data_IF_704050353739
#
_entry.id   IF_704050353739
#
_cell.length_a   1.000
_cell.length_b   1.000
_cell.length_c   1.000
_cell.angle_alpha   90.00
_cell.angle_beta   90.00
_cell.angle_gamma   90.00
#
_symmetry.space_group_name_H-M   'P 1'
#
loop_
_entity.id
_entity.type
_entity.pdbx_description
1 polymer ?
#
# COMPACT_ATOMS: atom_id res chain seq x y z
N UNK A 1 -17.98 25.80 -7.01
CA UNK A 1 -17.47 25.13 -8.13
C UNK A 1 -16.37 25.00 -7.82
N UNK A 2 -15.31 25.54 -8.08
CA UNK A 2 -14.20 25.25 -8.34
C UNK A 2 -13.21 25.07 -7.05
N UNK A 3 -14.39 24.88 -6.27
CA UNK A 3 -13.75 24.04 -4.90
C UNK A 3 -13.23 22.59 -5.30
N UNK A 4 -14.21 21.86 -6.08
CA UNK A 4 -13.62 20.73 -6.44
C UNK A 4 -12.05 20.31 -6.89
N UNK A 5 -11.56 21.37 -7.76
CA UNK A 5 -10.59 21.25 -8.39
C UNK A 5 -9.40 21.42 -7.64
N UNK A 6 -10.00 21.63 -6.54
CA UNK A 6 -8.45 22.44 -5.36
C UNK A 6 -8.74 20.68 -4.45
N UNK A 7 -9.48 19.61 -4.86
CA UNK A 7 -9.03 18.04 -4.43
C UNK A 7 -7.84 17.29 -5.30
N UNK A 8 -7.31 17.10 -4.17
CA UNK A 8 -5.93 16.57 -5.14
C UNK A 8 -6.25 14.98 -5.16
N UNK A 9 -5.54 14.61 -6.50
CA UNK A 9 -5.70 12.92 -6.29
C UNK A 9 -4.95 12.48 -5.19
N UNK A 10 -5.03 10.99 -4.86
CA UNK A 10 -4.96 10.12 -3.29
C UNK A 10 -4.01 9.50 -4.08
N UNK A 11 -2.85 9.58 -4.10
CA UNK A 11 -1.70 8.49 -4.74
C UNK A 11 -0.92 7.21 -3.98
N UNK A 12 -1.23 6.27 -4.40
CA UNK A 12 -1.33 4.90 -3.65
C UNK A 12 -0.62 3.72 -4.44
N UNK A 13 0.52 3.31 -3.67
CA UNK A 13 1.76 2.61 -4.24
C UNK A 13 1.22 0.73 -4.14
N UNK A 14 1.34 0.01 -4.82
CA UNK A 14 1.28 -1.16 -4.19
C UNK A 14 2.77 -2.06 -5.18
N UNK A 15 3.38 -2.51 -4.36
CA UNK A 15 4.73 -3.35 -4.49
C UNK A 15 4.74 -4.72 -4.29
N UNK A 16 4.37 -5.38 -5.25
CA UNK A 16 4.20 -6.76 -4.97
C UNK A 16 4.74 -7.45 -6.32
N UNK A 17 5.48 -8.54 -5.72
CA UNK A 17 5.82 -9.38 -7.21
C UNK A 17 5.03 -10.14 -7.83
N UNK A 18 3.64 -10.95 -7.01
CA UNK A 18 3.10 -11.56 -7.39
C UNK A 18 1.70 -10.99 -8.43
N UNK A 19 1.69 -11.26 -9.30
CA UNK A 19 0.95 -10.83 -10.21
C UNK A 19 -0.55 -10.80 -10.15
N UNK A 20 -0.89 -12.28 -9.43
CA UNK A 20 -2.49 -12.18 -9.26
C UNK A 20 -3.05 -11.27 -8.16
N UNK A 21 -1.68 -11.58 -6.98
CA UNK A 21 -1.93 -10.56 -5.57
C UNK A 21 -1.96 -8.96 -6.37
N UNK A 22 -1.23 -8.22 -7.14
CA UNK A 22 -1.05 -7.00 -7.29
C UNK A 22 -2.05 -7.01 -7.69
N UNK A 23 -2.37 -7.18 -8.95
CA UNK A 23 -4.14 -7.16 -9.99
C UNK A 23 -5.18 -6.88 -8.81
N UNK A 24 -5.22 -8.10 -7.75
CA UNK A 24 -6.56 -7.66 -6.64
C UNK A 24 -5.82 -6.27 -6.16
N UNK A 25 -4.71 -5.69 -5.81
CA UNK A 25 -4.57 -5.15 -4.72
C UNK A 25 -4.86 -3.55 -5.69
N UNK A 26 -4.77 -3.55 -6.88
CA UNK A 26 -4.48 -2.33 -7.84
C UNK A 26 -6.15 -2.23 -7.92
N UNK A 27 -6.55 -3.50 -8.28
CA UNK A 27 -8.03 -3.30 -8.10
C UNK A 27 -9.16 -2.83 -7.34
N UNK A 28 -8.75 -3.03 -6.10
CA UNK A 28 -9.34 -2.02 -5.05
C UNK A 28 -8.72 -0.93 -4.63
N UNK A 29 -8.04 -0.44 -5.23
CA UNK A 29 -8.08 1.44 -5.26
C UNK A 29 -8.21 1.53 -6.40
N UNK A 30 -8.78 0.94 -7.48
CA UNK A 30 -8.78 1.50 -8.44
C UNK A 30 -10.93 2.35 -8.43
N UNK A 31 -10.55 3.75 -7.94
CA UNK A 31 -12.03 4.42 -7.78
C UNK A 31 -11.62 5.71 -7.81
N UNK A 32 -12.58 5.83 -7.91
CA UNK A 32 -12.39 7.77 -8.34
C UNK A 32 -11.53 8.65 -6.99
N UNK A 33 -10.66 9.45 -7.77
CA UNK A 33 -10.11 10.46 -6.60
C UNK A 33 -8.69 9.43 -6.44
N UNK A 34 -8.56 8.51 -6.89
CA UNK A 34 -7.24 7.62 -6.37
C UNK A 34 -6.67 7.19 -8.52
N UNK A 35 -5.51 7.35 -8.06
CA UNK A 35 -4.09 7.21 -8.92
C UNK A 35 -3.60 5.94 -8.31
N UNK A 36 -3.02 4.82 -8.80
CA UNK A 36 -2.39 3.63 -8.30
C UNK A 36 -1.35 3.27 -9.28
N UNK A 37 -0.59 3.16 -8.63
CA UNK A 37 1.25 2.78 -9.36
C UNK A 37 0.90 1.56 -9.06
N UNK A 38 2.19 1.05 -9.43
CA UNK A 38 1.94 -0.74 -9.30
C UNK A 38 3.27 -1.13 -9.77
N UNK A 39 4.28 -2.02 -8.58
CA UNK A 39 6.04 -2.02 -8.92
C UNK A 39 6.01 -3.89 -8.38
N UNK A 40 6.86 -4.30 -9.37
CA UNK A 40 6.57 -5.51 -9.03
C UNK A 40 8.18 -6.19 -8.64
N UNK A 41 9.26 -4.98 -8.67
CA UNK A 41 10.14 -5.28 -8.00
C UNK A 41 10.83 -3.93 -7.14
N UNK A 42 11.73 -4.65 -6.32
CA UNK A 42 12.29 -3.73 -5.57
C UNK A 42 13.02 -1.78 -6.33
N UNK A 43 13.61 -2.21 -8.02
CA UNK A 43 14.18 -1.49 -8.44
C UNK A 43 13.11 -0.65 -8.76
N UNK A 44 11.80 -0.90 -9.56
CA UNK A 44 10.94 -0.01 -9.81
C UNK A 44 10.15 0.85 -8.88
N UNK A 45 9.91 -0.25 -8.01
CA UNK A 45 9.26 0.60 -6.74
C UNK A 45 10.35 2.09 -6.48
N UNK A 46 11.37 1.90 -6.55
CA UNK A 46 13.08 3.21 -5.93
C UNK A 46 12.40 3.99 -6.88
N UNK A 47 12.37 3.61 -8.41
CA UNK A 47 12.01 4.31 -9.37
C UNK A 47 10.98 5.11 -9.58
N UNK A 48 9.81 4.50 -9.11
CA UNK A 48 8.53 5.23 -8.74
C UNK A 48 8.56 6.36 -7.44
N UNK A 49 9.57 5.57 -6.31
CA UNK A 49 9.40 6.82 -5.49
C UNK A 49 10.25 8.35 -5.57
N UNK A 50 10.84 7.94 -6.34
CA UNK A 50 11.72 9.18 -6.71
C UNK A 50 11.00 10.26 -7.81
N UNK A 51 9.76 10.03 -8.67
CA UNK A 51 9.13 10.57 -9.54
C UNK A 51 7.97 11.31 -8.36
N UNK A 52 7.39 10.90 -7.84
CA UNK A 52 6.29 10.90 -7.05
C UNK A 52 6.24 10.74 -5.72
N UNK A 53 5.41 11.59 -5.10
CA UNK A 53 4.98 11.23 -3.60
C UNK A 53 3.85 10.11 -3.52
N UNK A 54 3.68 9.75 -2.19
CA UNK A 54 2.69 8.71 -2.40
C UNK A 54 1.56 9.08 -0.65
N UNK A 55 0.43 8.97 -0.97
CA UNK A 55 -0.51 8.85 0.27
C UNK A 55 -0.16 7.22 1.14
N UNK A 56 -0.57 6.20 0.65
CA UNK A 56 -0.23 5.05 0.94
C UNK A 56 0.55 4.26 0.12
N UNK A 57 1.04 3.28 0.95
CA UNK A 57 1.97 2.47 -0.18
C UNK A 57 1.97 1.01 0.80
N UNK A 58 1.97 0.35 -0.41
CA UNK A 58 1.30 -1.08 0.38
C UNK A 58 2.32 -2.15 -0.25
N UNK A 59 3.08 -2.79 0.43
CA UNK A 59 4.56 -3.45 0.16
C UNK A 59 4.62 -4.77 0.91
N UNK A 60 4.81 -5.76 -0.35
CA UNK A 60 5.28 -7.07 0.44
C UNK A 60 6.59 -6.94 1.13
N UNK A 61 7.08 -7.60 2.11
CA UNK A 61 8.41 -7.56 2.66
C UNK A 61 9.49 -8.18 1.68
N UNK A 62 8.88 -10.03 1.01
CA UNK A 62 9.75 -10.28 0.16
C UNK A 62 9.24 -10.30 -1.24
N UNK A 63 10.23 -9.74 -1.96
CA UNK A 63 10.37 -9.57 -3.61
C UNK A 63 11.22 -9.92 -4.03
N UNK A 64 10.34 -10.60 -5.13
CA UNK A 64 11.44 -11.00 -5.97
C UNK A 64 12.63 -12.24 -5.11
N UNK A 65 11.71 -13.07 -4.47
CA UNK A 65 13.33 -13.55 -3.80
C UNK A 65 14.26 -13.07 -2.92
N UNK A 66 13.97 -11.80 -2.80
CA UNK A 66 14.64 -11.15 -1.86
C UNK A 66 13.86 -10.42 -0.68
N UNK A 67 14.54 -11.61 0.74
CA UNK A 67 14.36 -11.42 2.15
C UNK A 67 13.93 -9.81 2.36
N UNK A 68 14.22 -8.88 1.85
CA UNK A 68 14.36 -7.71 2.64
C UNK A 68 13.81 -6.80 1.46
N UNK A 69 13.69 -7.31 0.60
CA UNK A 69 13.06 -6.31 -0.63
C UNK A 69 12.49 -4.82 0.15
N UNK A 70 11.15 -5.25 0.52
CA UNK A 70 10.32 -4.31 1.44
C UNK A 70 10.53 -3.46 2.20
N UNK A 71 11.69 -4.30 3.20
CA UNK A 71 12.35 -3.23 4.06
C UNK A 71 13.01 -2.26 3.48
N UNK A 72 13.42 -2.55 2.27
CA UNK A 72 14.37 -1.11 1.40
C UNK A 72 13.17 -0.36 0.36
N UNK A 73 12.01 -0.92 0.58
CA UNK A 73 10.77 0.09 0.20
C UNK A 73 10.55 1.00 1.32
N UNK A 74 10.47 0.06 2.24
CA UNK A 74 9.68 0.95 2.90
C UNK A 74 10.80 2.18 4.04
N UNK A 75 12.47 1.80 3.64
CA UNK A 75 13.32 2.83 4.06
C UNK A 75 13.22 4.10 3.03
N UNK A 76 13.31 3.46 1.62
CA UNK A 76 13.00 4.59 0.10
C UNK A 76 11.84 5.84 0.70
N UNK A 77 10.45 4.56 1.03
CA UNK A 77 9.14 5.62 1.18
C UNK A 77 9.48 6.51 2.30
N UNK A 78 10.35 6.48 3.67
CA UNK A 78 10.42 6.62 4.64
C UNK A 78 11.20 8.08 4.16
N UNK A 79 11.61 8.26 3.01
CA UNK A 79 12.86 9.29 2.69
C UNK A 79 12.31 10.14 1.87
N UNK A 80 11.66 9.88 0.85
CA UNK A 80 11.14 9.77 -0.22
C UNK A 80 9.45 10.45 -0.09
N UNK A 81 8.48 9.79 0.74
CA UNK A 81 6.94 9.97 0.83
C UNK A 81 6.83 10.02 2.40
N UNK A 82 7.44 11.05 2.92
CA UNK A 82 7.13 10.94 4.44
C UNK A 82 6.13 10.75 5.02
N UNK A 83 5.19 11.51 3.98
CA UNK A 83 3.68 11.57 5.03
C UNK A 83 3.04 10.37 4.16
N UNK A 84 3.52 9.30 3.73
CA UNK A 84 2.91 8.06 3.27
C UNK A 84 2.59 7.37 4.82
N UNK A 85 1.16 6.76 4.47
CA UNK A 85 1.45 5.64 5.30
C UNK A 85 1.86 4.35 4.75
N UNK A 86 2.29 3.51 5.59
CA UNK A 86 3.33 2.11 4.72
C UNK A 86 2.46 1.33 5.55
N UNK A 87 2.02 0.12 4.72
CA UNK A 87 1.36 -1.07 5.08
C UNK A 87 2.45 -2.34 4.75
N UNK A 88 3.05 -2.70 5.24
CA UNK A 88 3.94 -4.01 4.96
C UNK A 88 3.25 -5.54 5.38
N UNK A 89 2.84 -6.17 4.17
CA UNK A 89 2.71 -7.80 4.07
C UNK A 89 3.84 -8.40 4.41
N UNK A 90 3.36 -9.92 4.81
CA UNK A 90 4.81 -10.90 4.92
C UNK A 90 3.32 -12.23 5.01
N UNK A 91 4.20 -13.05 4.59
CA UNK A 91 3.64 -14.64 4.36
C UNK A 91 4.35 -15.33 5.58
N UNK A 92 5.88 -14.42 6.27
CA UNK A 92 6.59 -15.01 6.70
C UNK A 92 6.73 -14.25 8.44
N UNK A 93 5.83 -13.69 8.86
CA UNK A 93 6.10 -12.72 10.13
C UNK A 93 7.33 -13.47 11.14
N UNK A 94 8.13 -12.42 11.32
CA UNK A 94 9.05 -12.91 12.56
C UNK A 94 9.21 -11.61 13.29
N UNK A 95 9.73 -11.58 14.43
CA UNK A 95 9.92 -10.18 15.12
C UNK A 95 11.10 -9.44 14.60
N UNK A 96 12.00 -10.45 14.09
CA UNK A 96 13.17 -9.47 13.29
C UNK A 96 12.51 -8.40 12.09
N UNK A 97 11.68 -8.99 11.66
CA UNK A 97 11.00 -8.26 10.39
C UNK A 97 10.84 -7.18 10.76
N UNK A 98 9.28 -7.29 11.51
CA UNK A 98 8.07 -6.24 12.07
C UNK A 98 9.01 -5.70 12.46
N UNK A 99 10.17 -6.04 13.70
CA UNK A 99 10.48 -4.36 14.59
C UNK A 99 11.60 -3.99 13.27
N UNK A 100 12.10 -4.42 12.02
CA UNK A 100 12.70 -3.68 10.74
C UNK A 100 11.56 -2.62 10.05
N UNK A 101 10.47 -3.40 9.91
CA UNK A 101 9.93 -2.69 9.01
C UNK A 101 9.08 -1.53 10.04
N UNK A 102 8.85 -1.22 11.07
CA UNK A 102 8.24 -0.40 12.07
C UNK A 102 9.62 0.76 12.86
N UNK A 103 10.39 0.11 12.42
CA UNK A 103 11.71 1.23 12.76
C UNK A 103 12.25 1.72 11.87
N UNK A 104 11.84 1.57 9.80
CA UNK A 104 12.20 2.18 9.07
C UNK A 104 11.25 3.16 8.37
N UNK A 105 10.02 2.82 9.50
CA UNK A 105 8.74 3.71 8.86
C UNK A 105 7.49 3.60 8.57
N UNK A 106 6.81 1.67 8.78
CA UNK A 106 6.22 1.10 8.38
C UNK A 106 4.44 1.81 9.53
N UNK A 107 3.66 1.76 8.80
CA UNK A 107 2.49 1.87 10.06
C UNK A 107 2.14 0.63 10.67
N UNK A 108 1.54 0.08 9.77
CA UNK A 108 1.16 -1.34 9.95
C UNK A 108 2.18 -2.66 9.29
N UNK A 109 2.40 -3.72 10.39
CA UNK A 109 2.62 -4.59 9.85
C UNK A 109 2.05 -5.90 9.73
N UNK A 110 1.43 -6.22 8.83
CA UNK A 110 0.39 -7.60 8.67
C UNK A 110 0.82 -9.18 7.87
N UNK A 111 0.35 -10.18 8.56
CA UNK A 111 0.84 -11.04 8.53
C UNK A 111 -0.52 -11.57 6.97
N UNK A 112 -0.09 -11.68 6.04
CA UNK A 112 -1.16 -12.47 4.52
C UNK A 112 -1.60 -13.90 5.51
N UNK A 113 -2.23 -14.24 5.09
CA UNK A 113 -3.47 -13.53 3.63
C UNK A 113 -4.14 -12.59 4.80
N UNK A 114 -4.20 -11.44 3.88
CA UNK A 114 -5.07 -10.19 4.62
C UNK A 114 -6.25 -10.04 4.06
N UNK A 115 -7.57 -10.03 4.57
CA UNK A 115 -8.99 -9.33 4.06
C UNK A 115 -8.60 -8.31 3.33
N UNK A 116 -9.35 -7.89 2.02
CA UNK A 116 -9.21 -6.80 1.06
C UNK A 116 -9.91 -5.53 2.15
N UNK A 117 -10.97 -5.99 3.02
CA UNK A 117 -11.76 -4.99 3.78
C UNK A 117 -10.46 -4.35 4.94
N UNK A 118 -9.63 -4.92 5.43
CA UNK A 118 -8.64 -4.68 6.71
C UNK A 118 -8.09 -3.63 5.86
N UNK A 119 -7.24 -3.89 4.33
CA UNK A 119 -6.55 -3.19 4.23
C UNK A 119 -7.33 -1.35 3.40
N UNK A 120 -9.07 -2.01 3.06
CA UNK A 120 -9.94 -0.74 2.84
C UNK A 120 -9.69 0.02 3.96
N UNK A 121 -10.17 -0.31 5.07
CA UNK A 121 -10.62 0.74 6.43
C UNK A 121 -9.16 0.97 7.18
N UNK A 122 -7.55 0.65 6.42
CA UNK A 122 -6.94 1.49 7.11
C UNK A 122 -6.17 2.46 5.80
N UNK A 123 -7.00 1.76 4.51
CA UNK A 123 -7.00 2.96 3.64
C UNK A 123 -7.55 4.21 4.13
N UNK A 124 -8.85 4.24 4.40
CA UNK A 124 -9.97 5.08 5.15
C UNK A 124 -9.19 5.91 5.91
N UNK A 125 -8.57 5.18 6.89
CA UNK A 125 -7.93 6.37 7.57
C UNK A 125 -6.93 6.90 7.72
N UNK A 126 -6.56 6.95 6.37
CA UNK A 126 -5.67 7.87 5.62
C UNK A 126 -6.20 8.98 4.56
N UNK A 127 -7.56 8.35 4.89
CA UNK A 127 -8.36 9.62 3.85
C UNK A 127 -8.32 9.00 2.16
N UNK A 128 -8.04 7.34 2.16
CA UNK A 128 -7.60 7.12 0.83
C UNK A 128 -8.87 5.77 0.22
N UNK A 129 -10.06 6.89 -0.32
CA UNK A 129 -10.99 5.69 -0.94
C UNK A 129 -10.61 4.14 -1.70
N UNK A 130 -11.39 3.34 -1.67
CA UNK A 130 -11.29 2.08 -2.29
C UNK A 130 -12.39 1.66 -3.12
N UNK A 131 -12.75 0.88 -3.52
CA UNK A 131 -13.50 0.39 -4.43
C UNK A 131 -14.30 -0.54 -3.48
N UNK A 132 -13.79 -1.29 -2.62
CA UNK A 132 -14.14 -2.04 -1.58
C UNK A 132 -15.96 -1.89 -0.88
N UNK A 133 -16.83 -2.52 -1.66
CA UNK A 133 -17.89 -3.08 -1.07
C UNK A 133 -18.32 -3.79 0.14
N UNK A 134 -18.79 -3.33 1.14
CA UNK A 134 -18.85 -4.67 2.07
C UNK A 134 -19.65 -5.40 2.15
N UNK A 135 -19.90 -6.47 2.02
CA UNK A 135 -21.13 -7.22 1.83
C UNK A 135 -22.31 -6.67 2.91
N UNK A 136 -21.79 -6.92 4.04
CA UNK A 136 -22.78 -6.68 5.13
C UNK A 136 -23.69 -5.51 4.72
N UNK A 137 -23.13 -4.41 4.13
CA UNK A 137 -23.69 -3.23 3.72
C UNK A 137 -25.18 -3.41 3.47
N UNK A 138 -25.28 -4.33 2.19
CA UNK A 138 -26.08 -4.82 1.25
C UNK A 138 -27.62 -5.49 2.46
N UNK A 139 -27.28 -6.16 3.38
CA UNK A 139 -27.92 -7.03 4.04
C UNK A 139 -29.39 -6.11 4.31
N UNK A 140 -29.98 -6.56 4.13
CA UNK A 140 -31.57 -6.43 3.87
C UNK A 140 -31.98 -6.43 5.25
N UNK A 141 -32.04 -6.01 6.13
CA UNK A 141 -33.03 -6.23 7.04
C UNK A 141 -33.68 -7.54 7.26
#
# INVERSE_FOLDING_TARGET
MYRRMTQSLRRVLIVEDEQCIRDVLVELFETEGVEVSAAASLDYAKWVLGRRTFDLIVTDIRLGGRRDGGLQVTAAAGMLSPEATIIALTAFPDDGNRQASLRLGATHFIEKPVALERIAELAAHTGVPTAFIPESSGQPA
#
